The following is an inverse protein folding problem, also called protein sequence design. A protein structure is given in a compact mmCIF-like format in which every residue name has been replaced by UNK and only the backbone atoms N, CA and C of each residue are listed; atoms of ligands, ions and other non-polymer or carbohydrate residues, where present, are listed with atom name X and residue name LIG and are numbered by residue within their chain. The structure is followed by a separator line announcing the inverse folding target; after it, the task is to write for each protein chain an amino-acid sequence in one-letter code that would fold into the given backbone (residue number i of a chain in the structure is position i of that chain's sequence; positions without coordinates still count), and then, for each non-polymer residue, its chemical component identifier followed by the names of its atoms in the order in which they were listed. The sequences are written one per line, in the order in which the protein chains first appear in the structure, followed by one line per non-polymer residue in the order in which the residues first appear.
data_IF_379377014771
#
_entry.id   IF_379377014771
#
_cell.length_a   1.000
_cell.length_b   1.000
_cell.length_c   1.000
_cell.angle_alpha   90.00
_cell.angle_beta   90.00
_cell.angle_gamma   90.00
#
_symmetry.space_group_name_H-M   'P 1'
#
loop_
_entity.id
_entity.type
_entity.pdbx_description
1 polymer ?
#
# COMPACT_ATOMS: atom_id res chain seq x y z
N UNK A 1 0.64 -8.47 -14.07
CA UNK A 1 0.21 -7.68 -13.21
C UNK A 1 1.42 -7.55 -11.94
N UNK A 2 1.03 -8.93 -11.22
CA UNK A 2 1.45 -9.30 -9.77
C UNK A 2 2.73 -9.98 -9.93
N UNK A 3 3.30 -10.18 -11.17
CA UNK A 3 4.79 -10.62 -10.91
C UNK A 3 5.38 -10.00 -11.40
N UNK A 4 6.47 -9.81 -10.82
CA UNK A 4 7.89 -9.09 -11.21
C UNK A 4 9.13 -9.93 -10.60
N UNK A 5 10.33 -9.39 -11.01
CA UNK A 5 11.52 -10.07 -11.04
C UNK A 5 11.98 -10.82 -9.31
N UNK A 6 11.42 -9.61 -8.24
CA UNK A 6 12.02 -9.52 -7.30
C UNK A 6 10.84 -9.50 -6.35
N UNK A 7 9.24 -9.42 -6.53
CA UNK A 7 8.26 -9.40 -5.94
C UNK A 7 7.52 -10.32 -6.68
N UNK A 8 7.19 -11.66 -6.04
CA UNK A 8 6.20 -12.80 -6.47
C UNK A 8 4.94 -12.15 -5.64
N UNK A 9 3.80 -11.82 -6.10
CA UNK A 9 2.90 -11.86 -5.61
C UNK A 9 1.63 -13.04 -5.73
N UNK A 10 2.22 -13.82 -6.43
CA UNK A 10 1.19 -14.71 -6.98
C UNK A 10 -0.17 -14.19 -7.55
N UNK A 11 -1.01 -15.62 -8.00
CA UNK A 11 -2.62 -15.20 -7.73
C UNK A 11 -3.39 -15.57 -6.05
N UNK A 12 -4.05 -14.17 -5.96
CA UNK A 12 -4.07 -14.44 -4.66
C UNK A 12 -6.13 -14.72 -4.30
N UNK A 13 -6.62 -14.38 -6.06
CA UNK A 13 -8.03 -14.96 -6.02
C UNK A 13 -8.44 -16.53 -6.17
N UNK A 14 -7.10 -16.50 -6.75
CA UNK A 14 -7.34 -18.58 -7.02
C UNK A 14 -7.00 -18.79 -5.43
N UNK A 15 -6.37 -18.69 -4.28
CA UNK A 15 -5.80 -19.19 -3.37
C UNK A 15 -6.87 -19.21 -3.04
N UNK A 16 -6.81 -17.78 -2.20
CA UNK A 16 -8.42 -17.81 -1.56
C UNK A 16 -9.69 -18.54 -1.84
N UNK A 17 -9.80 -19.14 -3.60
CA UNK A 17 -11.02 -20.32 -3.73
C UNK A 17 -10.67 -21.55 -3.70
N UNK A 18 -9.14 -21.44 -3.39
CA UNK A 18 -9.15 -22.92 -3.39
C UNK A 18 -9.56 -23.64 -2.18
N UNK A 19 -10.47 -24.84 -1.96
CA UNK A 19 -10.97 -25.29 -1.43
C UNK A 19 -10.95 -27.10 -1.72
N UNK A 20 -10.38 -27.81 -0.99
CA UNK A 20 -10.46 -29.50 -0.17
C UNK A 20 -11.78 -29.50 0.11
N UNK A 21 -13.41 -30.07 -0.43
CA UNK A 21 -14.47 -30.37 0.12
C UNK A 21 -13.95 -31.57 1.46
N UNK A 22 -13.52 -32.66 1.08
CA UNK A 22 -13.69 -33.58 1.68
C UNK A 22 -12.86 -33.48 3.10
N UNK A 23 -11.81 -32.84 3.47
CA UNK A 23 -11.37 -32.92 4.73
C UNK A 23 -12.10 -30.87 4.53
N UNK A 24 -12.50 -30.33 4.50
CA UNK A 24 -12.70 -28.56 4.61
C UNK A 24 -11.63 -28.15 4.78
N UNK A 25 -10.81 -28.11 4.24
CA UNK A 25 -9.75 -27.19 3.78
C UNK A 25 -9.74 -25.87 2.78
N UNK A 26 -9.50 -25.11 3.41
CA UNK A 26 -9.49 -23.34 2.54
C UNK A 26 -7.92 -23.28 2.55
N UNK A 27 -7.67 -22.44 1.19
CA UNK A 27 -6.48 -21.43 0.78
C UNK A 27 -6.91 -20.74 1.74
N UNK A 28 -5.33 -19.82 2.43
CA UNK A 28 -5.09 -19.33 3.04
C UNK A 28 -3.79 -18.51 2.00
N UNK A 29 -3.83 -17.03 1.74
CA UNK A 29 -2.57 -16.32 0.98
C UNK A 29 -1.82 -15.78 1.95
N UNK A 30 -0.21 -16.09 1.72
CA UNK A 30 0.35 -15.14 2.60
C UNK A 30 1.42 -14.52 1.75
N UNK A 31 1.93 -13.49 1.98
CA UNK A 31 2.85 -12.47 1.49
C UNK A 31 3.95 -12.70 2.53
N UNK A 32 5.39 -13.72 2.22
CA UNK A 32 6.28 -13.59 3.45
C UNK A 32 7.08 -12.06 2.50
N UNK A 33 8.04 -12.13 3.73
CA UNK A 33 9.28 -11.03 2.91
C UNK A 33 10.85 -11.94 3.61
N UNK A 34 11.71 -12.11 2.46
CA UNK A 34 13.06 -12.60 2.80
C UNK A 34 13.85 -11.49 2.06
N UNK A 35 14.87 -11.33 3.23
CA UNK A 35 16.41 -10.91 3.21
C UNK A 35 17.25 -11.20 3.20
N UNK A 36 18.07 -10.87 2.63
CA UNK A 36 19.60 -11.54 2.38
C UNK A 36 20.64 -10.54 3.42
N UNK A 37 21.17 -11.06 4.08
CA UNK A 37 21.54 -10.30 4.87
C UNK A 37 23.12 -10.31 4.92
N UNK A 38 23.40 -11.72 4.67
CA UNK A 38 25.25 -11.99 4.25
C UNK A 38 25.34 -12.80 2.61
N UNK A 39 26.44 -11.92 2.63
CA UNK A 39 26.82 -12.99 0.84
C UNK A 39 28.20 -12.76 1.00
N UNK A 40 28.75 -14.04 0.89
CA UNK A 40 30.13 -14.87 1.27
C UNK A 40 31.29 -13.69 0.52
N UNK A 41 32.45 -13.60 0.93
CA UNK A 41 33.34 -12.71 0.40
C UNK A 41 33.55 -12.90 -1.26
N UNK A 42 32.80 -13.70 -1.70
CA UNK A 42 32.95 -13.82 -3.29
C UNK A 42 32.48 -12.24 -4.01
N UNK A 43 33.51 -11.46 -4.77
CA UNK A 43 32.82 -10.72 -5.62
C UNK A 43 32.15 -10.68 -6.85
N UNK A 44 31.98 -11.75 -7.03
CA UNK A 44 30.79 -12.06 -8.50
C UNK A 44 29.44 -12.12 -6.97
N UNK A 45 28.80 -13.04 -6.56
CA UNK A 45 28.07 -12.92 -5.68
C UNK A 45 27.46 -11.38 -5.09
N UNK A 46 28.46 -10.73 -4.73
CA UNK A 46 28.27 -8.86 -4.74
C UNK A 46 27.53 -8.57 -5.16
N UNK A 47 28.34 -8.65 -6.87
CA UNK A 47 27.57 -7.74 -7.14
C UNK A 47 26.16 -8.31 -7.63
N UNK A 48 26.08 -9.90 -7.90
CA UNK A 48 24.66 -10.42 -8.16
C UNK A 48 23.77 -9.76 -7.14
N UNK A 49 23.96 -9.97 -6.13
CA UNK A 49 23.07 -9.73 -4.81
C UNK A 49 22.72 -8.01 -5.02
N UNK A 50 23.80 -7.18 -5.56
CA UNK A 50 23.25 -5.78 -5.66
C UNK A 50 22.96 -5.60 -7.38
N UNK A 51 22.73 -6.21 -8.06
CA UNK A 51 21.59 -6.29 -8.95
C UNK A 51 20.31 -7.02 -8.62
N UNK A 52 20.47 -7.95 -8.07
CA UNK A 52 18.93 -8.27 -7.44
C UNK A 52 18.58 -7.39 -6.56
N UNK A 53 18.87 -6.59 -5.93
CA UNK A 53 18.35 -5.53 -4.96
C UNK A 53 17.95 -4.27 -5.96
N UNK A 54 18.45 -4.31 -7.34
CA UNK A 54 18.39 -3.13 -7.76
C UNK A 54 19.23 -1.99 -7.63
N UNK A 55 20.63 -2.32 -6.73
CA UNK A 55 21.60 -1.29 -6.37
C UNK A 55 21.37 -0.86 -4.74
N UNK A 56 20.78 -1.47 -4.23
CA UNK A 56 19.67 -0.90 -2.62
C UNK A 56 19.09 0.58 -2.81
N UNK A 57 18.36 1.18 -4.17
CA UNK A 57 18.58 2.44 -4.24
C UNK A 57 17.43 2.60 -2.70
N UNK A 58 17.10 1.92 -2.15
CA UNK A 58 16.41 2.24 -0.60
C UNK A 58 16.59 1.03 0.06
N UNK A 59 17.45 1.30 1.19
CA UNK A 59 17.83 0.59 1.96
C UNK A 59 16.70 0.37 3.29
N UNK A 60 16.62 -1.00 3.38
CA UNK A 60 15.25 -1.41 4.29
C UNK A 60 15.90 -2.23 4.90
N UNK A 61 15.54 -2.80 6.07
CA UNK A 61 15.44 -3.61 7.29
C UNK A 61 14.20 -4.42 7.35
N UNK A 62 13.97 -5.51 7.46
CA UNK A 62 12.62 -6.38 7.81
C UNK A 62 12.28 -5.97 8.98
N UNK A 63 12.63 -5.27 10.26
CA UNK A 63 12.40 -4.90 11.46
C UNK A 63 11.87 -2.94 11.18
N UNK A 64 12.03 -2.57 10.03
CA UNK A 64 12.00 -1.09 9.58
C UNK A 64 10.72 -0.68 9.47
N UNK A 65 9.79 0.14 10.45
CA UNK A 65 8.58 0.15 10.11
C UNK A 65 8.31 0.53 8.99
N UNK A 66 7.79 -0.03 7.77
CA UNK A 66 8.46 0.46 5.91
C UNK A 66 6.46 0.91 5.72
N UNK A 67 6.31 2.40 6.55
CA UNK A 67 4.89 3.10 6.18
C UNK A 67 5.14 4.43 5.33
N UNK A 68 6.60 4.50 4.68
CA UNK A 68 6.46 5.31 2.85
C UNK A 68 7.18 5.10 2.21
N UNK A 69 8.31 4.46 1.95
CA UNK A 69 9.55 3.70 1.16
C UNK A 69 8.85 2.76 0.71
N UNK A 70 8.93 1.96 -0.38
CA UNK A 70 9.19 0.24 -0.46
C UNK A 70 10.37 -0.45 -0.03
N UNK A 71 10.51 -1.28 0.66
CA UNK A 71 11.76 -1.96 0.79
C UNK A 71 12.40 -2.75 -0.76
N UNK A 72 13.14 -2.00 -1.10
CA UNK A 72 14.51 -2.33 -2.09
C UNK A 72 15.51 -3.85 -1.57
N UNK A 73 15.58 -3.70 -0.15
CA UNK A 73 16.41 -5.19 0.33
C UNK A 73 15.42 -6.47 0.26
N UNK A 74 14.26 -6.30 0.21
CA UNK A 74 13.71 -7.83 0.27
C UNK A 74 12.90 -8.45 -0.75
N UNK A 75 13.03 -9.43 -0.81
CA UNK A 75 12.01 -10.01 -1.86
C UNK A 75 10.67 -10.62 -0.89
N UNK A 76 9.55 -9.95 -1.73
CA UNK A 76 8.32 -10.35 -1.15
C UNK A 76 7.72 -11.23 -2.12
N UNK A 77 7.46 -13.01 -1.16
CA UNK A 77 6.85 -13.91 -1.99
C UNK A 77 5.96 -14.10 -1.59
N UNK A 78 4.42 -14.43 -2.57
CA UNK A 78 3.46 -15.33 -1.77
C UNK A 78 3.18 -16.50 -1.74
N UNK A 79 2.91 -16.92 -0.72
CA UNK A 79 2.43 -18.48 -0.81
C UNK A 79 1.52 -18.92 -0.61
N UNK A 80 0.45 -19.94 -1.33
CA UNK A 80 -0.92 -20.69 -1.06
C UNK A 80 -0.58 -21.47 0.02
N UNK A 81 -1.19 -21.62 1.39
CA UNK A 81 -1.13 -22.50 2.15
C UNK A 81 -2.52 -23.15 2.49
N UNK A 82 -2.51 -24.25 3.28
CA UNK A 82 -3.65 -24.50 3.91
C UNK A 82 -4.00 -23.84 5.27
N UNK A 83 -5.46 -23.05 5.47
CA UNK A 83 -6.13 -22.20 6.75
C UNK A 83 -5.90 -22.89 8.03
N UNK A 84 -5.15 -23.83 7.86
CA UNK A 84 -4.91 -24.47 9.51
C UNK A 84 -3.30 -24.09 9.17
N UNK A 85 -2.91 -23.56 8.89
CA UNK A 85 -1.29 -22.95 9.29
C UNK A 85 -1.20 -21.96 9.84
N UNK A 86 -0.57 -21.63 11.17
CA UNK A 86 -0.34 -20.09 11.39
C UNK A 86 1.13 -19.52 10.19
N UNK A 87 0.63 -18.35 10.39
CA UNK A 87 1.88 -17.77 9.79
C UNK A 87 3.17 -18.19 10.31
N UNK A 88 3.37 -18.42 11.97
CA UNK A 88 4.77 -18.58 12.22
C UNK A 88 4.96 -20.06 11.32
N UNK A 89 3.95 -21.04 11.45
CA UNK A 89 4.68 -22.74 10.37
C UNK A 89 4.59 -21.92 8.81
N UNK A 90 4.46 -21.21 8.34
CA UNK A 90 4.62 -20.64 6.85
C UNK A 90 6.17 -20.37 6.97
N UNK A 91 6.53 -19.20 8.36
CA UNK A 91 7.64 -18.60 8.48
C UNK A 91 9.01 -20.16 8.47
N UNK A 92 8.47 -20.78 9.20
CA UNK A 92 9.36 -21.93 9.58
C UNK A 92 9.65 -22.53 8.37
N UNK A 93 8.45 -23.08 7.47
CA UNK A 93 8.16 -24.14 6.26
C UNK A 93 9.22 -23.53 5.73
N UNK A 94 8.97 -22.19 5.06
CA UNK A 94 10.01 -21.26 4.36
C UNK A 94 11.55 -21.44 4.50
N UNK A 95 11.85 -20.83 5.80
CA UNK A 95 12.98 -20.96 6.70
C UNK A 95 13.82 -22.51 6.06
N UNK A 96 13.40 -23.37 6.29
CA UNK A 96 13.30 -24.63 6.43
C UNK A 96 13.72 -25.28 4.60
N UNK A 97 13.33 -24.52 4.17
CA UNK A 97 12.59 -24.99 2.32
C UNK A 97 14.32 -24.21 1.44
N UNK A 98 14.40 -23.03 2.18
CA UNK A 98 15.60 -22.12 1.71
C UNK A 98 16.81 -22.29 2.44
N UNK A 99 16.79 -23.30 3.51
CA UNK A 99 17.75 -23.85 4.14
C UNK A 99 18.62 -24.35 3.22
N UNK A 100 17.81 -25.83 2.95
CA UNK A 100 18.24 -26.82 2.08
C UNK A 100 18.89 -26.29 0.71
N UNK A 101 18.25 -25.34 -0.09
CA UNK A 101 18.40 -25.02 -0.99
C UNK A 101 19.66 -24.08 -1.24
N UNK A 102 20.05 -23.60 0.35
CA UNK A 102 21.15 -22.83 0.02
C UNK A 102 22.24 -23.10 1.04
N UNK A 103 22.20 -24.51 1.78
CA UNK A 103 23.29 -25.26 2.41
C UNK A 103 24.51 -25.40 2.09
N UNK A 104 24.89 -25.03 1.04
CA UNK A 104 26.09 -25.40 0.21
C UNK A 104 26.66 -23.98 0.23
N UNK A 105 25.84 -22.70 0.04
CA UNK A 105 26.16 -21.36 -0.35
C UNK A 105 26.35 -20.76 0.51
N UNK A 106 27.66 -19.38 0.63
CA UNK A 106 27.94 -18.29 1.98
C UNK A 106 26.99 -17.38 1.61
N UNK A 107 25.31 -18.02 1.35
CA UNK A 107 23.82 -16.99 1.20
C UNK A 107 23.64 -17.33 3.05
N UNK A 108 23.04 -15.79 3.72
CA UNK A 108 22.50 -15.70 4.75
C UNK A 108 21.45 -14.90 4.46
N UNK A 109 19.71 -15.65 4.83
CA UNK A 109 19.02 -15.19 4.77
C UNK A 109 18.05 -15.19 5.93
N UNK A 110 16.93 -14.26 6.10
CA UNK A 110 15.70 -14.24 7.33
C UNK A 110 15.08 -14.26 6.24
N UNK A 111 13.44 -14.21 7.24
CA UNK A 111 12.36 -14.79 6.50
C UNK A 111 11.69 -14.16 7.51
N UNK A 112 10.40 -13.39 7.01
CA UNK A 112 8.74 -12.69 8.18
C UNK A 112 8.16 -13.00 7.42
N UNK A 113 6.96 -13.55 8.54
CA UNK A 113 5.62 -13.69 7.27
C UNK A 113 4.89 -12.74 9.00
N UNK A 114 4.40 -11.60 8.32
CA UNK A 114 3.47 -11.20 9.36
C UNK A 114 2.10 -11.71 9.15
N UNK A 115 1.53 -11.64 10.65
CA UNK A 115 0.13 -12.00 10.37
C UNK A 115 -0.54 -11.36 9.61
N UNK A 116 -0.76 -10.11 9.48
CA UNK A 116 -1.94 -9.12 8.76
C UNK A 116 -1.71 -9.33 7.31
N UNK A 117 -0.29 -9.81 6.71
CA UNK A 117 -0.09 -10.69 5.25
C UNK A 117 -1.00 -11.89 5.31
N UNK A 118 -1.36 -12.61 6.02
CA UNK A 118 -2.00 -14.18 5.87
C UNK A 118 -3.96 -13.63 5.65
N UNK A 119 -4.05 -14.14 4.82
CA UNK A 119 -5.62 -14.02 4.54
C UNK A 119 -6.54 -15.25 3.91
N UNK A 120 -7.84 -15.29 4.53
CA UNK A 120 -8.08 -16.06 3.76
C UNK A 120 -9.71 -15.93 3.51
N UNK A 121 -10.36 -16.88 3.01
CA UNK A 121 -11.47 -15.76 2.32
C UNK A 121 -12.87 -16.13 3.13
N UNK A 122 -12.63 -15.83 5.13
CA UNK A 122 -13.13 -15.84 5.67
C UNK A 122 -13.35 -14.23 5.82
N UNK A 123 -14.60 -13.49 5.82
CA UNK A 123 -14.84 -12.18 6.03
C UNK A 123 -14.09 -11.94 7.87
N UNK A 124 -13.25 -11.01 7.54
CA UNK A 124 -12.82 -10.68 9.03
C UNK A 124 -13.63 -9.39 9.19
N UNK A 125 -14.23 -9.34 10.53
CA UNK A 125 -14.92 -8.81 11.03
C UNK A 125 -14.29 -7.23 11.21
N UNK A 126 -15.08 -6.05 10.77
CA UNK A 126 -14.68 -4.73 10.81
C UNK A 126 -14.21 -4.44 12.03
N UNK A 127 -13.16 -3.75 12.17
CA UNK A 127 -12.22 -3.29 13.36
C UNK A 127 -13.15 -2.39 13.54
N UNK A 128 -13.45 -2.02 15.02
CA UNK A 128 -14.29 -0.92 15.78
C UNK A 128 -13.47 0.48 15.10
N UNK A 129 -12.20 1.02 15.27
CA UNK A 129 -12.02 1.77 14.10
C UNK A 129 -12.28 2.54 12.84
N UNK A 130 -12.66 1.24 12.10
CA UNK A 130 -13.30 1.32 10.92
C UNK A 130 -15.19 1.88 10.92
N UNK A 131 -15.14 1.14 11.79
CA UNK A 131 -17.10 1.53 12.21
C UNK A 131 -17.07 3.08 12.63
N UNK A 132 -16.20 3.43 13.62
CA UNK A 132 -15.97 4.95 14.31
C UNK A 132 -15.78 5.91 13.21
N UNK A 133 -14.97 5.69 12.44
CA UNK A 133 -14.50 6.27 11.09
C UNK A 133 -15.46 6.28 9.74
N UNK A 134 -15.96 5.09 9.97
CA UNK A 134 -17.19 5.39 8.82
C UNK A 134 -18.80 6.02 8.91
N UNK A 135 -18.93 5.87 10.47
CA UNK A 135 -19.95 6.49 11.39
C UNK A 135 -19.53 8.07 11.08
N UNK A 136 -18.74 8.41 11.30
CA UNK A 136 -18.23 10.06 11.19
C UNK A 136 -18.30 10.81 10.03
N UNK A 137 -17.73 10.00 8.71
CA UNK A 137 -17.56 10.06 7.43
C UNK A 137 -18.96 10.36 6.89
N UNK A 138 -20.20 9.28 7.15
CA UNK A 138 -21.41 9.45 6.92
C UNK A 138 -22.27 10.57 7.51
N UNK A 139 -22.12 10.58 8.68
CA UNK A 139 -22.40 11.98 9.20
C UNK A 139 -21.97 13.50 8.87
N UNK A 140 -20.79 13.35 8.50
CA UNK A 140 -20.51 14.65 7.80
C UNK A 140 -20.88 14.77 6.44
N UNK A 141 -21.16 13.65 5.39
CA UNK A 141 -21.81 13.60 4.39
C UNK A 141 -23.42 13.99 4.34
N UNK A 142 -24.18 13.17 5.59
CA UNK A 142 -25.54 13.55 5.55
C UNK A 142 -26.10 15.14 5.84
N UNK A 143 -24.71 15.93 7.01
CA UNK A 143 -25.07 17.15 7.23
C UNK A 143 -24.58 17.80 5.70
N UNK A 144 -23.67 18.05 4.90
CA UNK A 144 -23.59 18.41 4.19
C UNK A 144 -24.65 18.19 2.83
N UNK A 145 -25.28 17.44 2.76
CA UNK A 145 -26.28 17.21 1.92
C UNK A 145 -27.63 17.42 2.13
N UNK A 146 -27.65 17.64 3.98
CA UNK A 146 -29.23 18.39 4.26
C UNK A 146 -28.86 19.99 4.51
N UNK A 147 -27.70 20.32 4.89
CA UNK A 147 -27.32 21.82 4.29
C UNK A 147 -27.46 22.51 3.08
N UNK A 148 -27.25 21.63 2.03
CA UNK A 148 -27.03 21.68 0.45
C UNK A 148 -28.63 22.03 -0.31
N UNK A 149 -29.26 20.68 0.77
CA UNK A 149 -30.94 20.81 0.54
C UNK A 149 -31.73 22.06 1.35
N UNK A 150 -31.19 22.34 2.47
CA UNK A 150 -32.00 23.27 2.69
C UNK A 150 -31.30 24.60 2.07
N UNK A 151 -30.15 24.82 1.92
CA UNK A 151 -29.64 26.06 0.79
C UNK A 151 -30.73 26.07 -0.31
N UNK A 152 -31.30 24.87 -1.55
CA UNK A 152 -31.54 25.16 -2.42
C UNK A 152 -32.89 25.38 -2.15
N UNK A 153 -34.01 24.87 -1.11
CA UNK A 153 -35.15 25.10 -0.91
C UNK A 153 -35.74 26.24 0.30
N UNK A 154 -34.60 26.74 1.12
CA UNK A 154 -35.24 27.76 1.71
C UNK A 154 -35.53 29.13 0.99
N UNK A 155 -36.99 29.67 1.14
CA UNK A 155 -37.03 31.31 0.92
C UNK A 155 -37.37 32.32 1.83
N UNK A 156 -36.75 33.57 1.14
CA UNK A 156 -36.05 34.27 2.39
C UNK A 156 -34.52 34.44 3.04
N UNK A 157 -34.66 35.13 4.20
CA UNK A 157 -33.32 34.75 5.06
C UNK A 157 -32.37 33.35 5.50
N UNK A 158 -31.97 32.96 5.16
CA UNK A 158 -30.88 31.60 5.29
C UNK A 158 -30.53 31.51 6.90
N UNK A 159 -30.39 30.93 7.31
CA UNK A 159 -29.07 30.72 8.36
C UNK A 159 -27.91 30.38 7.67
N UNK A 160 -26.83 31.16 7.98
CA UNK A 160 -25.78 31.58 7.91
C UNK A 160 -25.22 30.63 8.49
N UNK A 161 -25.27 29.41 9.96
CA UNK A 161 -24.75 28.30 10.11
C UNK A 161 -24.32 27.18 9.01
N UNK A 162 -25.94 26.97 8.75
CA UNK A 162 -26.40 25.70 8.03
C UNK A 162 -25.74 25.89 6.08
N UNK A 163 -26.11 27.34 5.74
CA UNK A 163 -25.77 27.34 4.64
C UNK A 163 -23.81 26.98 4.35
N UNK A 164 -23.65 27.44 5.66
CA UNK A 164 -21.93 27.23 5.63
C UNK A 164 -21.39 25.78 5.16
N UNK A 165 -22.22 24.64 5.50
CA UNK A 165 -22.15 23.40 5.45
C UNK A 165 -22.94 23.02 3.59
N UNK A 166 -23.21 23.64 3.01
CA UNK A 166 -23.53 23.78 1.80
C UNK A 166 -22.82 23.52 0.59
N UNK A 167 -23.05 22.35 0.12
CA UNK A 167 -21.89 22.08 -1.14
C UNK A 167 -21.46 22.74 -2.28
N UNK A 168 -22.83 23.10 -2.82
CA UNK A 168 -22.79 23.93 -3.83
C UNK A 168 -22.62 25.28 -3.96
N UNK A 169 -22.97 26.22 -2.30
CA UNK A 169 -22.22 27.15 -2.40
C UNK A 169 -20.60 27.40 -2.28
N UNK A 170 -20.05 26.51 -1.26
CA UNK A 170 -18.58 26.12 -1.53
C UNK A 170 -18.02 25.45 -2.44
N UNK A 171 -18.58 24.54 -3.12
CA UNK A 171 -17.68 24.31 -4.76
C UNK A 171 -17.23 25.36 -5.34
N UNK A 172 -18.99 26.42 -5.39
CA UNK A 172 -18.77 27.57 -6.26
C UNK A 172 -17.94 28.48 -5.84
N UNK A 173 -17.89 28.94 -4.50
CA UNK A 173 -16.35 29.63 -3.98
C UNK A 173 -14.98 29.25 -4.62
N UNK A 174 -15.02 28.05 -4.11
CA UNK A 174 -13.79 27.44 -4.63
C UNK A 174 -13.53 27.50 -6.12
N UNK A 175 -14.44 27.12 -6.91
CA UNK A 175 -14.03 27.42 -8.49
C UNK A 175 -14.29 28.69 -8.96
N UNK A 176 -14.92 30.09 -7.89
CA UNK A 176 -14.89 30.95 -8.49
C UNK A 176 -13.45 31.68 -8.49
N UNK A 177 -13.16 32.86 -9.83
CA UNK A 177 -11.79 33.14 -10.01
C UNK A 177 -11.95 34.51 -9.75
N UNK A 178 -12.77 35.17 -8.66
CA UNK A 178 -13.60 36.44 -8.49
C UNK A 178 -11.89 36.58 -7.48
N UNK A 179 -11.59 38.06 -7.98
CA UNK A 179 -10.21 38.89 -7.62
C UNK A 179 -10.86 39.58 -6.19
N UNK A 180 -9.86 39.62 -4.81
CA UNK A 180 -9.77 40.14 -4.17
C UNK A 180 -8.86 41.89 -4.41
N UNK A 181 -9.10 42.94 -3.99
CA UNK A 181 -7.92 43.39 -4.20
C UNK A 181 -7.01 43.70 -3.86
N UNK A 182 -6.41 43.10 -2.94
CA UNK A 182 -5.22 42.89 -1.98
C UNK A 182 -4.50 41.66 -2.63
N UNK A 183 -4.76 41.08 -3.19
CA UNK A 183 -4.52 39.58 -3.91
C UNK A 183 -3.06 39.60 -5.05
N UNK A 184 -2.25 39.44 -4.66
CA UNK A 184 -1.38 38.96 -5.33
C UNK A 184 -1.10 37.97 -6.39
N UNK A 185 -1.27 37.80 -7.62
CA UNK A 185 -1.31 37.13 -8.91
C UNK A 185 -0.59 35.55 -8.85
N UNK A 186 0.64 36.48 -8.65
CA UNK A 186 2.41 35.26 -8.20
C UNK A 186 1.84 34.27 -7.36
N UNK A 187 1.56 34.87 -6.21
CA UNK A 187 1.43 33.69 -5.41
C UNK A 187 0.40 32.45 -5.69
N UNK A 188 -0.55 32.82 -6.05
CA UNK A 188 -1.62 32.18 -6.72
C UNK A 188 -0.92 30.68 -7.27
N UNK A 189 -0.38 31.64 -8.64
CA UNK A 189 -0.06 30.24 -9.65
C UNK A 189 1.24 29.60 -8.61
N UNK A 190 2.04 30.29 -7.86
CA UNK A 190 2.98 29.17 -6.93
C UNK A 190 2.53 28.47 -6.14
N UNK A 191 1.48 28.60 -5.86
CA UNK A 191 0.30 27.63 -4.53
C UNK A 191 0.14 26.46 -6.16
N UNK A 192 -0.76 27.41 -6.73
CA UNK A 192 -1.00 25.82 -7.52
C UNK A 192 0.10 24.69 -8.27
N UNK A 193 1.08 25.40 -8.44
CA UNK A 193 2.27 24.85 -9.04
C UNK A 193 3.19 23.61 -7.99
N UNK A 194 3.10 24.39 -6.54
CA UNK A 194 3.37 23.14 -5.00
C UNK A 194 2.76 22.60 -5.11
N UNK A 195 0.62 22.35 -5.52
CA UNK A 195 -0.09 21.55 -5.18
C UNK A 195 0.31 20.10 -6.22
N UNK A 196 0.67 20.85 -7.70
CA UNK A 196 0.49 19.90 -8.68
C UNK A 196 1.67 18.93 -8.50
N UNK A 197 2.81 19.73 -8.05
CA UNK A 197 4.47 18.81 -8.19
C UNK A 197 3.80 17.94 -6.55
N UNK A 198 3.36 18.53 -5.39
CA UNK A 198 3.20 17.18 -4.61
C UNK A 198 2.25 16.30 -4.77
N UNK A 199 1.41 16.39 -5.65
CA UNK A 199 0.68 15.47 -6.40
C UNK A 199 1.07 14.42 -7.20
N UNK A 200 1.90 14.64 -8.38
CA UNK A 200 3.19 14.24 -9.02
C UNK A 200 3.94 13.37 -8.10
N UNK A 201 4.78 14.22 -7.18
CA UNK A 201 5.65 13.30 -6.41
C UNK A 201 4.56 11.85 -5.46
N UNK A 202 3.47 12.05 -4.71
CA UNK A 202 2.59 11.33 -4.45
C UNK A 202 2.50 10.07 -5.57
N UNK A 203 1.83 10.35 -6.46
CA UNK A 203 1.42 9.14 -7.53
C UNK A 203 2.98 8.76 -7.91
N UNK A 204 4.32 9.10 -7.89
CA UNK A 204 5.33 8.92 -8.47
C UNK A 204 5.99 7.77 -7.26
N UNK A 205 5.75 8.37 -5.97
CA UNK A 205 6.15 7.41 -5.17
C UNK A 205 5.33 6.16 -4.77
N UNK A 206 4.00 6.15 -5.15
CA UNK A 206 3.15 4.81 -5.00
C UNK A 206 3.81 3.91 -6.52
N UNK A 207 3.90 4.06 -7.48
CA UNK A 207 4.69 3.46 -8.33
C UNK A 207 5.52 2.47 -8.12
N UNK A 208 6.41 3.30 -7.00
CA UNK A 208 7.42 2.39 -6.60
C UNK A 208 7.04 1.35 -5.84
N UNK A 209 6.23 0.77 -5.19
CA UNK A 209 5.28 -0.44 -4.60
C UNK A 209 5.10 -1.24 -5.24
N UNK A 210 4.49 -1.12 -6.79
CA UNK A 210 4.44 -1.91 -8.02
C UNK A 210 5.53 -2.74 -8.19
N UNK A 211 4.56 -3.98 -8.35
CA UNK A 211 6.14 -5.24 -8.76
C UNK A 211 6.28 -4.94 -10.44
N UNK A 212 7.82 -3.92 -10.62
CA UNK A 212 8.32 -4.48 -12.01
C UNK A 212 9.12 -5.37 -12.41
N UNK A 213 9.13 -5.94 -13.59
CA UNK A 213 9.71 -7.10 -14.68
C UNK A 213 10.60 -6.49 -15.14
N UNK A 214 11.20 -5.76 -14.60
CA UNK A 214 12.98 -4.97 -14.75
C UNK A 214 12.67 -4.21 -13.86
N UNK A 215 13.05 -4.51 -12.43
CA UNK A 215 13.15 -3.24 -11.62
C UNK A 215 14.60 -2.39 -11.05
N UNK A 216 15.74 -3.30 -11.55
CA UNK A 216 16.94 -2.35 -12.05
C UNK A 216 16.97 -1.68 -12.93
N UNK A 217 16.41 -2.12 -14.58
CA UNK A 217 16.34 -1.24 -15.43
C UNK A 217 15.59 0.08 -15.25
N UNK A 218 14.31 -0.19 -14.23
CA UNK A 218 13.67 1.35 -13.72
C UNK A 218 14.67 2.32 -12.71
N UNK A 219 15.66 1.42 -12.12
CA UNK A 219 16.39 2.61 -11.63
C UNK A 219 17.74 3.29 -11.99
N UNK A 220 17.77 2.50 -13.19
CA UNK A 220 19.10 2.90 -14.14
C UNK A 220 18.81 3.78 -15.05
N UNK A 221 17.51 4.28 -15.18
CA UNK A 221 16.73 5.08 -16.61
C UNK A 221 16.05 5.64 -15.66
#
# INVERSE_FOLDING_TARGET
ILNGNVNQLGDFDLCLQSNEKDHNINGQYCLSSIQIESVGYSPYLLALHRLMQSHFHFKSELDDPGHRVPRFSSIQWALCVPSGCSPRDVEFGLTDTLSKIFENTDLKFRVRVDPDMCQTNHRKELPMSTVIASCIFVGIILSEVAATMYDYWAVGEKNRWIVAFSLWKNFSSLISVKKSQDDIEAIHGIRFLNAGLLVIAHKCMALFFVPYVNRTEMIEK
#
